data_IF_200832583092
#
_entry.id   IF_200832583092
#
_cell.length_a   1.000
_cell.length_b   1.000
_cell.length_c   1.000
_cell.angle_alpha   90.00
_cell.angle_beta   90.00
_cell.angle_gamma   90.00
#
_symmetry.space_group_name_H-M   'P 1'
#
loop_
_entity.id
_entity.type
_entity.pdbx_description
1 polymer ?
#
# COMPACT_ATOMS: atom_id res chain seq x y z
N UNK A 1 -13.39 -5.61 28.53
CA UNK A 1 -12.38 -6.27 27.51
C UNK A 1 -10.54 -5.65 27.71
N UNK A 2 -9.30 -6.28 27.96
CA UNK A 2 -8.19 -5.79 28.22
C UNK A 2 -7.85 -4.68 26.49
N UNK A 3 -7.88 -3.89 26.84
CA UNK A 3 -7.25 -2.73 25.68
C UNK A 3 -6.19 -3.03 24.77
N UNK A 4 -7.14 -3.58 23.54
CA UNK A 4 -6.12 -3.53 22.13
C UNK A 4 -5.47 -4.87 22.08
N UNK A 5 -5.39 -6.05 21.73
CA UNK A 5 -4.84 -7.21 20.97
C UNK A 5 -4.01 -6.26 19.68
N UNK A 6 -2.93 -6.59 19.87
CA UNK A 6 -1.87 -6.30 19.16
C UNK A 6 -0.79 -7.26 18.53
N UNK A 7 -0.15 -7.88 17.43
CA UNK A 7 1.17 -8.31 17.04
C UNK A 7 1.25 -8.91 15.51
N UNK A 8 2.61 -8.22 15.65
CA UNK A 8 3.66 -8.43 15.26
C UNK A 8 4.00 -9.62 14.04
N UNK A 9 3.80 -10.20 13.53
CA UNK A 9 4.58 -11.59 12.39
C UNK A 9 5.35 -11.25 11.26
N UNK A 10 6.41 -12.03 11.78
CA UNK A 10 7.68 -11.63 11.11
C UNK A 10 8.49 -13.04 10.57
N UNK A 11 8.79 -13.39 9.39
CA UNK A 11 9.41 -14.43 8.66
C UNK A 11 10.91 -13.85 8.76
N UNK A 12 12.10 -14.75 8.61
CA UNK A 12 13.06 -14.25 8.31
C UNK A 12 13.24 -13.85 6.62
N UNK A 13 12.65 -14.77 5.66
CA UNK A 13 12.92 -14.49 4.23
C UNK A 13 12.00 -12.73 4.14
N UNK A 14 10.89 -12.37 5.02
CA UNK A 14 10.38 -11.07 4.85
C UNK A 14 11.30 -9.79 4.91
N UNK A 15 12.10 -10.04 6.10
CA UNK A 15 12.83 -9.09 6.42
C UNK A 15 14.37 -9.15 5.23
N UNK A 16 14.51 -10.05 5.26
CA UNK A 16 15.84 -10.05 4.27
C UNK A 16 15.36 -9.61 2.84
N UNK A 17 14.25 -10.13 1.92
CA UNK A 17 13.44 -9.20 1.30
C UNK A 17 13.17 -7.59 1.27
N UNK A 18 12.87 -7.15 2.49
CA UNK A 18 12.71 -5.72 2.85
C UNK A 18 14.41 -5.05 2.15
N UNK A 19 14.95 -5.99 3.65
CA UNK A 19 16.54 -5.38 2.81
C UNK A 19 17.18 -5.14 1.47
N UNK A 20 17.10 -5.96 0.34
CA UNK A 20 16.82 -6.45 -0.81
C UNK A 20 16.69 -5.44 -1.81
N UNK A 21 15.05 -4.97 -1.42
CA UNK A 21 14.11 -4.19 -2.25
C UNK A 21 13.60 -2.98 -2.19
N UNK A 22 13.29 -2.99 -0.56
CA UNK A 22 12.85 -1.61 -0.46
C UNK A 22 13.65 -0.37 -0.70
N UNK A 23 14.62 -0.27 -0.86
CA UNK A 23 16.16 1.00 -1.16
C UNK A 23 16.01 1.17 -2.76
N UNK A 24 15.29 0.47 -3.62
CA UNK A 24 14.76 0.48 -4.95
C UNK A 24 13.55 0.76 -5.29
N UNK A 25 12.96 -0.33 -4.76
CA UNK A 25 11.56 -0.26 -5.04
C UNK A 25 10.43 0.21 -4.32
N UNK A 26 10.94 0.61 -3.05
CA UNK A 26 10.25 1.55 -2.09
C UNK A 26 9.23 -0.03 -1.37
N UNK A 27 7.85 0.21 -0.88
CA UNK A 27 7.42 -0.36 -0.16
C UNK A 27 5.79 0.53 0.12
N UNK A 28 4.93 -0.56 -0.05
CA UNK A 28 3.27 -0.51 0.07
C UNK A 28 3.22 -0.91 1.65
N UNK A 29 1.93 -0.20 2.36
CA UNK A 29 1.84 0.09 3.45
C UNK A 29 0.54 0.47 3.35
N UNK A 30 -0.30 -0.56 4.34
CA UNK A 30 -2.10 -0.66 4.25
C UNK A 30 -2.67 -1.43 4.90
N UNK A 31 -3.58 -1.13 5.31
CA UNK A 31 -4.95 -1.77 6.47
C UNK A 31 -5.56 -2.19 5.61
N UNK A 32 -5.88 -3.79 5.92
CA UNK A 32 -7.66 -3.94 5.66
C UNK A 32 -8.54 -4.50 6.92
N UNK A 33 -9.84 -4.23 7.03
CA UNK A 33 -10.48 -4.55 7.71
C UNK A 33 -11.73 -5.47 7.44
N UNK A 34 -11.64 -5.66 5.90
CA UNK A 34 -12.73 -6.26 5.13
C UNK A 34 -12.50 -7.89 5.57
N UNK A 35 -13.40 -8.83 5.77
CA UNK A 35 -13.37 -10.26 5.81
C UNK A 35 -12.19 -10.80 6.79
N UNK A 36 -11.56 -9.76 7.36
CA UNK A 36 -9.94 -10.26 8.01
C UNK A 36 -10.63 -11.39 9.25
N UNK A 37 -11.42 -10.57 10.01
CA UNK A 37 -11.79 -11.28 11.01
C UNK A 37 -13.45 -10.60 11.47
N UNK A 38 -14.14 -11.73 12.93
CA UNK A 38 -15.44 -11.20 12.83
C UNK A 38 -15.76 -9.83 13.79
N UNK A 39 -14.62 -9.24 14.26
CA UNK A 39 -14.30 -8.61 15.41
C UNK A 39 -14.01 -7.22 14.37
N UNK A 40 -13.96 -7.37 13.03
CA UNK A 40 -13.01 -6.51 11.71
C UNK A 40 -11.61 -5.95 12.62
N UNK A 41 -10.84 -6.45 13.50
CA UNK A 41 -9.29 -6.26 13.61
C UNK A 41 -8.80 -6.45 12.72
N UNK A 42 -8.13 -5.25 11.82
CA UNK A 42 -7.15 -4.48 11.05
C UNK A 42 -5.85 -5.56 10.61
N UNK A 43 -6.17 -6.27 9.48
CA UNK A 43 -4.49 -6.48 9.15
C UNK A 43 -3.78 -5.54 8.46
N UNK A 44 -2.57 -5.09 8.80
CA UNK A 44 -1.84 -3.93 7.99
C UNK A 44 -0.45 -5.28 7.04
N UNK A 45 -0.70 -4.68 6.07
CA UNK A 45 0.37 -5.61 5.56
C UNK A 45 2.21 -4.33 4.86
N UNK A 46 2.91 -4.72 5.46
CA UNK A 46 4.13 -3.95 4.24
C UNK A 46 4.80 -5.12 3.68
N UNK A 47 4.76 -4.34 2.35
CA UNK A 47 5.27 -5.23 0.90
C UNK A 47 5.69 -4.58 -0.10
N UNK A 48 6.84 -5.58 -0.75
CA UNK A 48 7.99 -4.54 -1.46
C UNK A 48 7.36 -5.48 -3.02
N UNK A 49 8.42 -5.16 -3.92
CA UNK A 49 8.57 -5.89 -4.94
C UNK A 49 10.26 -6.16 -5.29
N UNK A 50 10.24 -7.50 -5.88
CA UNK A 50 10.88 -8.09 -6.87
C UNK A 50 11.65 -7.69 -8.12
N UNK A 51 12.63 -8.11 -8.65
CA UNK A 51 13.13 -7.37 -9.82
C UNK A 51 12.26 -7.94 -11.25
N UNK A 52 11.43 -8.81 -10.77
CA UNK A 52 10.47 -8.97 -11.84
C UNK A 52 8.64 -8.59 -11.81
N UNK A 53 8.58 -8.08 -10.65
CA UNK A 53 7.45 -7.31 -10.31
C UNK A 53 6.45 -8.00 -9.53
N UNK A 54 7.03 -8.90 -9.14
CA UNK A 54 6.84 -10.13 -8.05
C UNK A 54 6.05 -9.36 -6.73
N UNK A 55 5.03 -9.23 -6.24
CA UNK A 55 5.01 -8.93 -4.86
C UNK A 55 5.09 -9.56 -3.80
N UNK A 56 6.25 -9.07 -2.71
CA UNK A 56 6.92 -10.04 -2.20
C UNK A 56 6.17 -9.22 -0.24
N UNK A 57 5.90 -10.38 0.42
CA UNK A 57 5.52 -10.17 1.48
C UNK A 57 6.70 -9.32 2.65
N UNK A 58 6.70 -8.42 3.59
CA UNK A 58 7.40 -7.73 4.57
C UNK A 58 6.42 -7.99 6.17
N UNK A 59 6.74 -7.49 7.15
CA UNK A 59 6.20 -7.87 8.64
C UNK A 59 4.61 -7.64 8.26
N UNK A 60 3.68 -8.36 8.81
CA UNK A 60 2.26 -8.31 9.14
C UNK A 60 2.09 -7.86 10.33
N UNK A 61 1.20 -7.08 10.50
CA UNK A 61 0.46 -6.91 11.62
C UNK A 61 -1.06 -6.81 11.78
N UNK A 62 -1.53 -7.85 12.93
CA UNK A 62 -3.05 -7.25 13.23
C UNK A 62 -3.15 -7.30 14.46
N UNK A 63 -3.72 -5.92 14.79
CA UNK A 63 -4.42 -5.33 15.75
C UNK A 63 -5.76 -4.96 15.70
N UNK A 64 -5.89 -4.34 17.14
CA UNK A 64 -7.73 -4.21 17.40
C UNK A 64 -7.79 -2.57 16.78
N UNK A 65 -7.07 -1.70 16.19
CA UNK A 65 -7.00 -0.46 15.87
C UNK A 65 -5.83 -0.47 14.77
N UNK A 66 -6.03 0.85 13.79
CA UNK A 66 -5.13 1.30 12.82
C UNK A 66 -5.06 2.59 13.20
N UNK A 67 -4.89 3.11 13.83
CA UNK A 67 -4.79 4.23 14.70
C UNK A 67 -3.22 5.18 14.25
N UNK A 68 -2.86 6.39 13.93
CA UNK A 68 -1.18 6.58 14.01
C UNK A 68 -0.35 6.49 14.70
N UNK A 69 -1.00 6.27 16.27
CA UNK A 69 0.07 5.43 17.03
C UNK A 69 0.29 4.66 16.96
N UNK A 70 -1.05 3.35 16.96
CA UNK A 70 -0.49 2.22 16.50
C UNK A 70 0.38 1.68 15.78
N UNK A 71 -0.29 2.29 14.45
CA UNK A 71 1.14 2.38 12.79
C UNK A 71 2.29 2.76 13.35
N UNK A 72 2.53 3.88 13.96
CA UNK A 72 3.90 4.26 14.56
C UNK A 72 4.81 3.06 15.20
N UNK A 73 4.02 2.49 15.82
CA UNK A 73 4.71 1.32 16.85
C UNK A 73 5.30 0.26 15.74
N UNK A 74 4.34 -0.26 15.20
CA UNK A 74 4.71 -1.19 14.24
C UNK A 74 5.70 -1.15 12.82
N UNK A 75 5.66 0.32 12.60
CA UNK A 75 7.04 0.51 11.99
C UNK A 75 8.17 0.92 12.33
N UNK A 76 7.79 1.75 13.63
CA UNK A 76 9.20 1.66 14.63
C UNK A 76 10.06 0.05 15.00
N UNK A 77 8.81 -1.12 15.12
CA UNK A 77 9.45 -2.44 15.28
C UNK A 77 9.96 -3.18 13.93
N UNK A 78 9.54 -2.46 12.85
CA UNK A 78 9.67 -3.07 11.27
C UNK A 78 11.06 -2.28 11.12
N UNK A 79 11.74 -1.26 11.51
CA UNK A 79 12.81 -0.72 11.22
C UNK A 79 13.96 -0.98 11.96
N UNK A 80 13.40 -1.26 13.15
CA UNK A 80 14.34 -2.20 14.04
C UNK A 80 14.99 -3.36 13.78
N UNK A 81 13.72 -4.04 13.11
CA UNK A 81 13.96 -5.34 12.59
C UNK A 81 14.78 -5.56 11.84
N UNK A 82 14.49 -4.86 10.58
CA UNK A 82 15.31 -4.95 9.58
C UNK A 82 16.89 -4.47 9.70
N UNK A 83 16.99 -2.97 10.32
CA UNK A 83 18.44 -3.03 10.74
C UNK A 83 19.30 -4.23 11.90
N UNK A 84 18.27 -4.64 12.73
CA UNK A 84 19.25 -5.84 13.48
C UNK A 84 19.49 -6.72 12.09
N UNK A 85 18.43 -7.14 11.40
CA UNK A 85 18.96 -8.64 10.86
C UNK A 85 19.58 -8.05 9.22
N UNK A 86 20.45 -6.72 9.17
CA UNK A 86 21.05 -6.38 8.34
C UNK A 86 22.27 -6.64 8.95
N UNK A 87 22.43 -5.82 10.18
CA UNK A 87 23.75 -6.26 11.28
C UNK A 87 23.82 -7.60 11.51
N UNK A 88 23.38 -8.38 11.70
CA UNK A 88 22.81 -9.79 11.80
C UNK A 88 23.86 -10.59 10.32
N UNK A 89 23.45 -10.13 9.18
CA UNK A 89 23.80 -10.85 7.83
C UNK A 89 25.41 -10.24 7.59
N UNK A 90 25.56 -8.89 7.85
CA UNK A 90 27.38 -8.66 7.67
C UNK A 90 28.11 -9.05 8.60
N UNK A 91 27.42 -9.28 9.61
CA UNK A 91 28.52 -9.96 10.80
C UNK A 91 28.46 -11.11 10.77
N UNK A 92 27.79 -12.01 9.41
CA UNK A 92 27.27 -13.29 9.51
C UNK A 92 27.03 -14.24 10.66
N UNK A 93 26.04 -13.41 11.86
CA UNK A 93 25.79 -14.55 13.10
C UNK A 93 24.24 -15.15 12.28
N UNK A 94 23.78 -14.52 11.30
CA UNK A 94 22.88 -15.25 10.72
C UNK A 94 23.13 -15.72 9.35
N UNK A 95 21.98 -16.94 8.45
CA UNK A 95 22.45 -17.30 6.88
C UNK A 95 21.23 -16.53 6.52
N UNK A 96 21.79 -16.49 5.01
CA UNK A 96 20.93 -15.86 4.30
C UNK A 96 19.76 -17.03 4.01
N UNK A 97 18.50 -16.10 4.00
CA UNK A 97 17.31 -17.71 3.87
C UNK A 97 17.68 -18.37 2.15
N UNK A 98 17.46 -19.65 2.00
CA UNK A 98 17.35 -20.17 1.24
C UNK A 98 17.04 -20.15 0.23
N UNK A 99 15.93 -19.15 -0.16
CA UNK A 99 15.07 -18.91 -1.21
C UNK A 99 15.72 -18.09 -2.03
N UNK A 100 16.92 -16.24 -1.08
CA UNK A 100 17.53 -15.63 -1.36
C UNK A 100 19.06 -15.71 -1.65
N UNK A 101 19.25 -17.34 -1.49
CA UNK A 101 20.71 -17.72 -1.88
C UNK A 101 21.21 -17.30 -3.25
N UNK A 102 20.39 -16.82 -4.08
CA UNK A 102 20.95 -16.74 -5.21
C UNK A 102 20.98 -15.00 -6.08
N UNK A 103 20.51 -14.07 -4.53
CA UNK A 103 20.78 -12.94 -4.26
C UNK A 103 21.74 -12.62 -3.33
N UNK A 104 22.01 -13.42 -2.32
CA UNK A 104 23.03 -12.82 -1.42
C UNK A 104 24.06 -12.06 -1.65
N UNK A 105 24.70 -11.80 -2.59
CA UNK A 105 26.10 -10.86 -3.15
C UNK A 105 25.35 -9.47 -2.97
N UNK A 106 23.94 -9.21 -3.61
CA UNK A 106 23.60 -8.22 -3.82
C UNK A 106 23.21 -7.95 -1.94
N UNK A 107 22.28 -8.67 -1.70
CA UNK A 107 21.70 -8.62 0.01
C UNK A 107 22.54 -8.36 0.89
N UNK A 108 24.03 -8.59 0.69
CA UNK A 108 25.23 -8.23 1.69
C UNK A 108 25.32 -6.87 1.13
N UNK A 109 25.62 -6.45 0.08
CA UNK A 109 25.88 -4.99 -0.16
C UNK A 109 24.50 -4.15 0.24
N UNK A 110 23.34 -4.26 0.15
CA UNK A 110 22.27 -3.96 0.19
C UNK A 110 22.21 -3.49 2.07
N UNK A 111 22.24 -4.81 2.95
CA UNK A 111 22.57 -4.58 4.10
C UNK A 111 23.93 -3.95 4.97
N UNK A 112 24.81 -3.81 4.20
CA UNK A 112 26.47 -2.84 4.19
C UNK A 112 25.85 -1.47 4.33
N UNK A 113 24.96 -1.01 2.83
CA UNK A 113 24.48 0.42 2.56
C UNK A 113 23.73 0.39 4.44
N UNK A 114 22.53 -0.35 4.67
CA UNK A 114 21.70 -0.04 5.61
C UNK A 114 22.28 0.70 6.49
N UNK A 115 23.40 -0.46 7.32
CA UNK A 115 24.29 -0.03 8.32
C UNK A 115 25.47 0.77 8.21
N UNK A 116 25.67 1.22 6.95
CA UNK A 116 26.27 2.47 6.68
C UNK A 116 25.79 3.89 7.03
N UNK A 117 24.66 3.59 6.41
CA UNK A 117 23.55 5.03 6.67
C UNK A 117 23.42 5.26 8.60
N UNK A 118 23.38 6.91 8.43
CA UNK A 118 23.12 7.74 9.01
C UNK A 118 21.69 7.36 9.88
N UNK A 119 20.63 7.30 8.65
CA UNK A 119 19.51 7.16 9.14
C UNK A 119 18.67 5.38 9.24
N UNK A 120 19.80 4.19 9.08
CA UNK A 120 19.77 3.42 8.90
C UNK A 120 19.02 3.12 8.05
N UNK A 121 17.81 1.85 8.14
CA UNK A 121 16.71 1.60 7.30
C UNK A 121 15.75 2.24 6.69
N UNK A 122 15.73 2.95 5.21
CA UNK A 122 14.43 3.44 4.76
C UNK A 122 14.52 3.40 3.29
N UNK A 123 13.35 2.95 3.32
CA UNK A 123 12.99 3.00 2.03
C UNK A 123 12.51 4.12 0.93
N UNK A 124 12.78 3.55 -0.51
CA UNK A 124 13.13 4.41 -2.08
C UNK A 124 11.74 5.37 -1.71
N UNK A 125 10.24 4.93 -1.46
CA UNK A 125 9.12 5.67 -0.55
C UNK A 125 7.69 4.34 -0.31
N UNK A 126 7.10 4.99 0.30
CA UNK A 126 5.79 4.42 0.62
C UNK A 126 4.64 4.74 -0.25
N UNK A 127 4.06 3.90 -0.46
CA UNK A 127 2.88 3.95 -1.54
C UNK A 127 1.56 3.57 -0.14
N UNK A 128 0.67 4.31 -0.24
CA UNK A 128 -0.47 4.12 1.12
C UNK A 128 -1.88 4.75 0.40
N UNK A 129 -2.69 4.04 0.90
CA UNK A 129 -4.34 4.81 0.50
C UNK A 129 -4.32 5.85 1.21
N UNK A 130 -5.36 7.04 0.44
CA UNK A 130 -5.65 7.95 1.04
C UNK A 130 -6.11 7.39 2.87
N UNK A 131 -4.96 7.54 3.89
CA UNK A 131 -4.97 7.06 5.04
C UNK A 131 -4.62 8.14 5.83
N UNK A 132 -5.17 9.18 6.68
CA UNK A 132 -4.26 10.28 7.36
C UNK A 132 -3.55 8.86 8.31
N UNK A 133 -3.75 8.16 9.34
CA UNK A 133 -3.15 7.38 10.09
C UNK A 133 -2.09 6.70 9.61
N UNK A 134 -1.93 6.01 8.36
CA UNK A 134 -0.87 5.87 7.79
C UNK A 134 0.31 6.90 7.11
N UNK A 135 0.00 8.06 6.76
CA UNK A 135 0.73 8.82 6.18
C UNK A 135 1.90 9.54 7.65
N UNK A 136 0.61 9.61 8.80
CA UNK A 136 1.40 10.37 9.49
C UNK A 136 1.44 9.57 10.73
N UNK A 137 1.58 7.47 10.75
CA UNK A 137 2.82 6.80 11.26
C UNK A 137 4.09 6.71 10.59
N UNK A 138 4.06 7.01 9.37
CA UNK A 138 5.17 7.09 7.92
C UNK A 138 5.79 8.23 8.32
N UNK A 139 5.35 9.67 8.72
CA UNK A 139 5.72 11.12 8.85
C UNK A 139 6.66 11.03 10.22
N UNK A 140 6.09 9.97 11.03
CA UNK A 140 6.49 10.45 12.45
C UNK A 140 7.99 9.23 12.51
N UNK A 141 7.79 8.09 11.90
CA UNK A 141 9.08 7.28 11.64
C UNK A 141 10.55 7.35 10.47
N UNK A 142 9.63 7.75 9.68
CA UNK A 142 10.16 8.34 8.30
C UNK A 142 10.15 9.52 7.89
N UNK A 143 10.80 10.89 8.52
CA UNK A 143 10.43 12.30 8.49
C UNK A 143 10.67 12.31 7.02
N UNK A 144 11.74 12.18 6.21
CA UNK A 144 11.99 12.81 5.10
C UNK A 144 11.22 11.67 4.12
N UNK A 145 10.60 10.62 4.14
CA UNK A 145 10.11 9.63 3.28
C UNK A 145 9.04 10.38 2.31
N UNK A 146 9.22 9.84 0.84
CA UNK A 146 8.61 9.83 -0.20
C UNK A 146 7.36 9.17 0.09
N UNK A 147 6.12 9.78 0.03
CA UNK A 147 4.53 9.39 0.76
C UNK A 147 3.92 9.23 -1.06
N UNK A 148 3.54 8.18 -1.23
CA UNK A 148 2.83 7.88 -2.85
C UNK A 148 1.25 7.56 -2.27
N UNK A 149 0.34 8.12 -2.68
CA UNK A 149 -0.81 7.43 -2.94
C UNK A 149 -0.97 6.58 -4.24
N UNK A 150 -1.72 5.21 -3.46
CA UNK A 150 -2.08 4.94 -4.66
C UNK A 150 -2.88 4.96 -6.06
N UNK A 151 -2.59 4.62 -6.68
CA UNK A 151 -3.17 5.40 -8.34
C UNK A 151 -4.66 5.42 -8.41
N UNK A 152 -4.44 3.50 -8.48
CA UNK A 152 -5.68 2.84 -8.31
C UNK A 152 -7.08 3.41 -7.67
N UNK A 153 -6.16 3.44 -6.35
CA UNK A 153 -7.32 4.00 -5.45
C UNK A 153 -8.10 5.29 -5.86
N UNK A 154 -6.77 6.63 -6.15
CA UNK A 154 -7.30 7.51 -6.40
C UNK A 154 -7.90 7.64 -7.47
N UNK A 155 -7.66 6.68 -8.73
CA UNK A 155 -8.53 6.73 -9.68
C UNK A 155 -10.15 5.93 -9.57
N UNK A 156 -10.46 5.22 -8.79
CA UNK A 156 -11.42 4.49 -8.31
C UNK A 156 -12.38 5.99 -7.52
N UNK A 157 -11.85 6.40 -6.24
CA UNK A 157 -12.27 7.65 -6.01
C UNK A 157 -13.36 8.68 -6.46
N UNK A 158 -12.22 9.14 -7.25
CA UNK A 158 -12.58 9.88 -8.41
C UNK A 158 -13.59 9.29 -9.34
N UNK A 159 -13.91 8.30 -9.76
CA UNK A 159 -14.90 7.76 -10.40
C UNK A 159 -16.16 6.89 -9.56
N UNK A 160 -15.93 6.65 -8.28
CA UNK A 160 -16.77 6.45 -7.26
C UNK A 160 -17.61 7.41 -6.50
N UNK A 161 -16.93 8.53 -6.41
CA UNK A 161 -17.07 9.70 -5.70
C UNK A 161 -19.06 9.85 -6.04
N UNK A 162 -19.66 9.52 -6.76
CA UNK A 162 -20.51 9.17 -7.16
C UNK A 162 -21.53 8.06 -6.40
N UNK A 163 -20.83 6.97 -5.63
CA UNK A 163 -21.20 6.25 -4.99
C UNK A 163 -21.38 6.50 -3.68
N UNK A 164 -20.41 7.20 -3.45
CA UNK A 164 -20.09 7.21 -1.79
C UNK A 164 -20.88 8.15 -0.74
N UNK A 165 -22.15 7.53 0.24
CA UNK A 165 -23.60 7.89 0.78
C UNK A 165 -22.57 8.67 1.93
N UNK A 166 -22.41 9.56 1.98
CA UNK A 166 -22.08 10.65 2.93
C UNK A 166 -22.94 11.13 3.69
N UNK A 167 -23.01 11.28 4.92
CA UNK A 167 -24.15 11.88 6.05
C UNK A 167 -23.91 12.99 5.73
N UNK A 168 -23.80 14.23 4.63
CA UNK A 168 -24.25 15.31 4.73
C UNK A 168 -25.43 15.85 4.85
N UNK A 169 -26.31 16.60 5.67
CA UNK A 169 -27.78 17.02 5.59
C UNK A 169 -28.13 17.63 4.31
N UNK A 170 -27.32 17.59 3.64
CA UNK A 170 -27.46 18.44 2.21
C UNK A 170 -27.45 17.09 1.09
N UNK A 171 -28.73 17.60 0.41
CA UNK A 171 -28.49 16.32 -1.04
C UNK A 171 -28.13 16.96 -2.13
N UNK A 172 -26.52 16.74 -2.26
CA UNK A 172 -25.89 17.22 -3.07
C UNK A 172 -25.71 16.27 -4.35
N UNK A 173 -26.67 16.76 -4.97
CA UNK A 173 -27.09 16.39 -6.34
C UNK A 173 -25.74 16.16 -6.94
N UNK A 174 -25.44 14.90 -6.96
CA UNK A 174 -24.21 14.64 -7.68
C UNK A 174 -24.01 14.15 -9.06
N UNK A 175 -23.57 14.62 -9.93
CA UNK A 175 -23.47 14.48 -11.72
C UNK A 175 -23.27 13.31 -12.20
N UNK A 176 -24.18 12.46 -12.87
CA UNK A 176 -23.84 11.24 -13.32
C UNK A 176 -23.50 11.98 -14.68
N UNK A 177 -22.02 11.51 -15.16
CA UNK A 177 -21.53 11.77 -15.71
C UNK A 177 -21.65 10.41 -16.89
N UNK A 178 -21.86 10.46 -18.45
CA UNK A 178 -21.74 9.51 -19.22
C UNK A 178 -20.60 8.74 -19.17
N UNK A 179 -20.31 7.57 -19.76
CA UNK A 179 -19.01 6.76 -19.55
C UNK A 179 -17.80 7.62 -20.48
N UNK A 180 -18.10 8.38 -21.31
CA UNK A 180 -17.39 9.10 -21.92
C UNK A 180 -16.96 10.21 -21.44
N UNK A 181 -17.81 10.65 -21.01
CA UNK A 181 -17.57 11.87 -19.81
C UNK A 181 -16.69 11.34 -18.81
N UNK A 182 -16.50 10.67 -18.26
CA UNK A 182 -15.90 10.46 -16.82
C UNK A 182 -14.59 9.60 -17.71
N UNK A 183 -14.17 9.30 -18.74
CA UNK A 183 -12.81 9.16 -19.45
C UNK A 183 -11.94 10.59 -19.94
N UNK A 184 -13.08 11.54 -20.46
CA UNK A 184 -12.62 12.76 -20.13
C UNK A 184 -12.17 13.14 -19.29
N UNK A 185 -13.10 13.09 -18.10
CA UNK A 185 -12.51 13.58 -16.75
C UNK A 185 -10.82 12.88 -16.44
N UNK A 186 -10.87 11.41 -16.16
CA UNK A 186 -9.83 10.61 -15.95
C UNK A 186 -8.24 11.54 -16.74
N UNK A 187 -8.52 11.65 -18.30
CA UNK A 187 -7.71 12.70 -18.73
C UNK A 187 -6.93 13.95 -18.41
N UNK A 188 -8.32 14.27 -17.65
CA UNK A 188 -7.97 15.88 -17.11
C UNK A 188 -6.95 15.46 -15.98
N UNK A 189 -8.05 14.70 -15.06
CA UNK A 189 -7.01 14.55 -13.80
C UNK A 189 -5.70 14.02 -14.30
N UNK A 190 -5.10 12.72 -15.11
CA UNK A 190 -4.34 12.53 -15.14
C UNK A 190 -3.28 13.49 -16.16
N UNK A 191 -3.55 14.97 -16.47
CA UNK A 191 -3.27 15.64 -17.04
C UNK A 191 -2.49 16.65 -15.53
N UNK A 192 -3.38 16.73 -14.86
CA UNK A 192 -3.12 17.68 -13.57
C UNK A 192 -2.15 17.13 -12.40
N UNK A 193 -2.32 15.50 -12.65
CA UNK A 193 -1.01 15.04 -12.01
C UNK A 193 0.63 15.31 -12.30
N UNK A 194 0.44 15.31 -13.59
CA UNK A 194 1.64 15.67 -14.22
C UNK A 194 2.62 17.07 -13.87
N UNK A 195 1.43 17.93 -12.93
CA UNK A 195 2.15 19.21 -12.31
C UNK A 195 3.47 18.90 -11.19
N UNK A 196 4.50 19.28 -11.92
CA UNK A 196 5.44 18.88 -10.79
C UNK A 196 6.22 19.54 -10.08
N UNK A 197 5.74 21.24 -10.00
CA UNK A 197 6.21 21.76 -9.59
C UNK A 197 5.07 22.75 -9.07
N UNK A 198 5.40 23.11 -7.40
CA UNK A 198 4.38 23.83 -6.82
C UNK A 198 3.97 25.09 -7.54
N UNK A 199 4.57 25.81 -7.84
CA UNK A 199 4.51 27.22 -8.12
C UNK A 199 4.22 26.99 -9.84
N UNK A 200 3.68 25.82 -10.21
CA UNK A 200 2.76 24.91 -11.28
C UNK A 200 1.22 24.85 -10.90
N UNK A 201 0.95 24.70 -9.68
CA UNK A 201 -0.01 24.61 -9.30
C UNK A 201 -1.34 25.17 -9.72
N UNK A 202 -1.69 26.21 -9.47
CA UNK A 202 -2.30 26.91 -9.78
C UNK A 202 -2.80 27.58 -11.26
N UNK A 203 -1.98 27.61 -12.26
CA UNK A 203 -2.06 27.42 -13.41
C UNK A 203 -2.47 26.11 -14.04
N UNK A 204 -2.34 25.04 -13.16
CA UNK A 204 -2.47 23.91 -13.81
C UNK A 204 -4.06 23.02 -13.48
N UNK A 205 -4.26 23.84 -12.24
CA UNK A 205 -5.49 23.31 -11.55
C UNK A 205 -7.02 24.54 -12.31
N UNK A 206 -6.52 25.46 -12.94
CA UNK A 206 -7.10 26.50 -13.67
C UNK A 206 -7.28 25.72 -14.64
N UNK A 207 -5.93 25.23 -15.96
CA UNK A 207 -6.57 24.60 -16.76
C UNK A 207 -7.38 22.66 -16.87
N UNK A 208 -7.42 22.38 -15.38
CA UNK A 208 -8.43 21.42 -15.22
C UNK A 208 -9.69 22.06 -14.90
N UNK A 209 -9.91 22.94 -14.01
CA UNK A 209 -11.43 23.57 -13.89
C UNK A 209 -11.37 23.77 -15.45
N UNK A 210 -10.97 24.56 -16.04
CA UNK A 210 -11.66 24.57 -17.56
C UNK A 210 -11.83 23.67 -18.55
N UNK A 211 -11.55 22.55 -18.48
CA UNK A 211 -11.43 21.12 -18.28
C UNK A 211 -13.03 20.29 -18.32
N UNK A 212 -12.91 20.73 -16.72
CA UNK A 212 -14.03 19.99 -16.32
C UNK A 212 -15.62 20.85 -16.66
N UNK A 213 -15.37 22.53 -17.57
CA UNK A 213 -16.26 22.86 -17.29
C UNK A 213 -16.82 23.00 -18.89
N UNK A 214 -15.81 22.34 -20.00
CA UNK A 214 -15.97 21.95 -21.34
C UNK A 214 -16.47 20.42 -20.73
N UNK A 215 -16.04 19.55 -20.28
CA UNK A 215 -16.90 18.35 -20.13
C UNK A 215 -18.44 18.14 -19.67
N UNK A 216 -19.03 19.63 -19.02
CA UNK A 216 -20.01 19.23 -17.95
C UNK A 216 -20.88 20.64 -18.84
N UNK A 217 -20.47 20.64 -20.55
CA UNK A 217 -21.15 21.49 -21.06
C UNK A 217 -22.72 21.07 -21.12
N UNK A 218 -23.26 22.08 -20.61
CA UNK A 218 -25.05 22.16 -20.46
C UNK A 218 -25.47 21.97 -19.29
N UNK A 219 -24.38 21.90 -18.33
CA UNK A 219 -24.72 21.80 -16.81
C UNK A 219 -23.08 22.57 -15.75
N UNK A 220 -23.75 23.50 -15.21
CA UNK A 220 -23.07 23.98 -14.73
C UNK A 220 -22.88 23.94 -13.24
N UNK A 221 -24.20 23.19 -12.79
CA UNK A 221 -24.00 22.66 -11.16
C UNK A 221 -23.20 21.60 -11.06
N UNK A 222 -22.70 20.63 -12.54
CA UNK A 222 -22.68 19.40 -12.82
C UNK A 222 -20.64 19.53 -12.33
N UNK A 223 -20.16 20.17 -13.49
CA UNK A 223 -18.91 21.10 -13.13
C UNK A 223 -18.46 21.72 -11.58
N UNK A 224 -18.76 22.74 -11.24
CA UNK A 224 -19.25 23.16 -9.80
C UNK A 224 -19.16 21.90 -8.95
N UNK A 225 -19.86 21.26 -8.83
CA UNK A 225 -19.91 19.93 -7.73
C UNK A 225 -18.50 19.48 -7.92
N UNK A 226 -17.82 18.89 -9.20
CA UNK A 226 -16.87 18.15 -9.23
C UNK A 226 -15.84 19.05 -8.98
N UNK A 227 -15.46 20.37 -9.42
CA UNK A 227 -14.37 21.10 -8.63
C UNK A 227 -14.30 20.96 -7.23
N UNK A 228 -15.52 21.49 -6.99
CA UNK A 228 -15.56 21.80 -5.16
C UNK A 228 -15.20 19.96 -4.35
N UNK A 229 -15.49 19.41 -4.75
CA UNK A 229 -15.11 17.62 -4.73
C UNK A 229 -13.12 17.58 -4.72
N UNK A 230 -12.92 17.88 -5.91
CA UNK A 230 -11.12 18.14 -6.29
C UNK A 230 -11.00 19.51 -5.10
N UNK A 231 -11.38 20.27 -4.65
CA UNK A 231 -10.82 21.10 -4.17
C UNK A 231 -10.69 21.30 -2.60
N UNK A 232 -11.77 20.06 -2.18
CA UNK A 232 -12.04 19.63 -0.84
C UNK A 232 -11.37 18.48 -0.46
N UNK A 233 -10.64 17.38 -1.35
CA UNK A 233 -10.26 16.16 -1.01
C UNK A 233 -9.39 16.15 -1.60
N UNK A 234 -8.91 16.90 -2.42
CA UNK A 234 -7.46 16.22 -3.73
C UNK A 234 -6.38 17.72 -3.62
N UNK A 235 -6.80 18.96 -4.12
CA UNK A 235 -6.05 19.72 -4.00
C UNK A 235 -5.57 20.68 -2.54
N UNK A 236 -5.62 19.70 -1.52
CA UNK A 236 -5.47 20.92 -0.03
C UNK A 236 -3.88 19.89 0.04
N UNK A 237 -3.07 20.76 0.95
CA UNK A 237 -1.64 20.88 1.15
C UNK A 237 -1.20 19.19 1.38
N UNK A 238 -1.97 18.87 2.22
CA UNK A 238 -2.03 17.33 2.87
C UNK A 238 -1.30 16.35 1.99
N UNK A 239 -3.04 16.63 0.72
CA UNK A 239 -2.90 15.14 -0.19
C UNK A 239 -2.38 15.82 -1.68
N UNK A 240 -2.03 16.94 -1.74
CA UNK A 240 -1.77 17.37 -3.34
C UNK A 240 -0.43 16.94 -3.43
N UNK A 241 0.17 16.47 -2.77
CA UNK A 241 2.12 16.39 -3.31
C UNK A 241 1.90 14.57 -3.62
N UNK A 242 1.05 14.17 -2.61
CA UNK A 242 1.07 12.64 -2.75
C UNK A 242 0.80 12.25 -3.84
N UNK A 243 -0.33 12.85 -4.60
CA UNK A 243 -0.83 11.84 -5.96
C UNK A 243 -0.70 12.93 -7.31
N UNK A 244 0.25 13.80 -7.15
CA UNK A 244 0.98 14.23 -8.34
C UNK A 244 2.41 13.98 -8.25
N UNK A 245 2.63 14.63 -9.48
CA UNK A 245 4.41 14.53 -9.67
C UNK A 245 5.31 15.34 -8.98
N UNK A 246 4.51 16.48 -7.94
CA UNK A 246 4.96 17.22 -7.12
C UNK A 246 6.36 16.49 -6.33
N UNK A 247 7.48 17.06 -5.87
CA UNK A 247 8.42 16.63 -5.30
C UNK A 247 8.98 15.47 -5.53
N UNK A 248 8.86 14.84 -6.84
CA UNK A 248 9.19 13.74 -7.50
C UNK A 248 10.82 13.72 -7.57
N UNK A 249 11.65 13.51 -7.90
CA UNK A 249 13.02 13.23 -7.98
C UNK A 249 13.52 13.47 -9.82
N UNK A 250 14.00 14.27 -10.26
CA UNK A 250 14.25 14.11 -11.55
C UNK A 250 14.76 12.74 -12.90
N UNK A 251 14.01 12.76 -13.47
CA UNK A 251 13.47 11.41 -14.04
C UNK A 251 12.95 10.17 -13.63
N UNK A 252 11.93 10.30 -12.57
CA UNK A 252 10.90 9.95 -12.27
C UNK A 252 9.53 10.54 -12.32
N UNK A 253 9.11 9.91 -13.14
CA UNK A 253 7.71 10.15 -13.09
C UNK A 253 6.75 9.28 -12.57
N UNK A 254 5.64 10.07 -12.30
CA UNK A 254 4.06 8.64 -11.52
C UNK A 254 4.20 7.09 -12.63
N UNK A 255 4.25 7.52 -13.61
CA UNK A 255 3.70 6.27 -14.25
C UNK A 255 4.59 4.69 -14.65
N UNK A 256 5.78 4.55 -14.17
CA UNK A 256 6.82 3.63 -14.00
C UNK A 256 6.21 2.85 -12.53
N UNK A 257 6.80 2.82 -11.54
CA UNK A 257 7.15 2.19 -10.29
C UNK A 257 6.02 2.49 -9.05
N UNK A 258 6.10 4.11 -9.62
CA UNK A 258 4.67 4.79 -8.83
C UNK A 258 3.14 5.37 -9.25
N UNK A 259 3.15 4.46 -9.99
CA UNK A 259 1.49 4.59 -11.13
C UNK A 259 0.66 3.19 -10.92
N UNK A 260 1.13 2.06 -9.36
CA UNK A 260 0.00 1.54 -9.80
C UNK A 260 0.51 0.73 -8.15
N UNK A 261 -0.07 0.63 -7.04
CA UNK A 261 -0.18 -0.07 -5.80
C UNK A 261 -0.63 -1.53 -5.95
N UNK A 262 -0.37 -2.24 -7.47
CA UNK A 262 -1.07 -3.35 -7.57
C UNK A 262 -0.23 -4.50 -6.62
N UNK A 263 0.53 -4.20 -6.58
CA UNK A 263 1.23 -5.15 -5.36
C UNK A 263 0.72 -5.73 -3.88
N UNK A 264 0.29 -4.23 -3.05
CA UNK A 264 -0.23 -4.31 -1.98
C UNK A 264 -1.57 -4.72 -2.16
N UNK A 265 -2.49 -4.44 -3.41
CA UNK A 265 -3.79 -5.20 -3.35
C UNK A 265 -3.77 -6.26 -3.69
N UNK A 266 -3.07 -6.78 -4.80
CA UNK A 266 -2.29 -8.47 -5.26
C UNK A 266 -2.60 -9.24 -3.68
N UNK A 267 -1.59 -8.51 -2.98
CA UNK A 267 -1.12 -9.04 -1.46
C UNK A 267 -2.40 -9.13 -0.52
N UNK A 268 -3.60 -8.42 -0.61
CA UNK A 268 -4.77 -8.75 0.31
C UNK A 268 -5.66 -9.46 -0.85
N UNK A 269 -5.91 -9.15 -2.38
CA UNK A 269 -6.86 -10.33 -2.61
C UNK A 269 -6.21 -11.71 -3.26
N UNK A 270 -5.06 -11.80 -2.90
CA UNK A 270 -4.32 -13.50 -3.33
C UNK A 270 -4.40 -13.94 -1.39
N UNK A 271 -4.38 -13.00 -0.36
CA UNK A 271 -4.89 -13.32 1.06
C UNK A 271 -6.19 -13.46 1.01
N UNK A 272 -6.74 -13.05 0.51
CA UNK A 272 -8.41 -13.38 0.95
C UNK A 272 -8.94 -14.27 -0.39
N UNK A 273 -8.54 -14.32 -1.24
CA UNK A 273 -8.75 -15.78 -2.32
C UNK A 273 -8.07 -16.96 -2.27
N UNK A 274 -6.81 -16.61 -1.34
CA UNK A 274 -6.20 -18.05 -1.81
C UNK A 274 -5.77 -18.43 0.03
N UNK A 275 -5.77 -17.88 0.90
CA UNK A 275 -5.27 -18.16 2.08
C UNK A 275 -7.02 -17.93 3.26
N UNK A 276 -8.27 -17.10 2.95
CA UNK A 276 -9.11 -17.05 3.24
C UNK A 276 -10.02 -17.63 2.72
N UNK A 277 -10.18 -18.47 1.46
CA UNK A 277 -10.56 -19.02 0.73
C UNK A 277 -12.36 -17.93 0.21
N UNK A 278 -12.09 -16.67 -0.12
CA UNK A 278 -12.67 -15.72 0.22
C UNK A 278 -13.87 -15.52 1.20
N UNK A 279 -13.32 -16.37 2.34
CA UNK A 279 -14.72 -16.75 3.46
C UNK A 279 -14.16 -15.44 4.56
N UNK A 280 -15.45 -15.05 5.18
CA UNK A 280 -14.88 -14.15 6.24
C UNK A 280 -14.20 -14.78 7.88
N UNK A 281 -12.70 -14.48 7.90
CA UNK A 281 -12.42 -15.82 8.91
C UNK A 281 -12.82 -15.58 10.05
N UNK A 282 -12.82 -16.61 11.31
CA UNK A 282 -13.86 -16.50 12.20
C UNK A 282 -13.28 -15.78 13.44
N UNK A 283 -11.88 -15.90 13.22
CA UNK A 283 -11.09 -15.35 14.58
C UNK A 283 -9.80 -14.82 14.01
N UNK A 284 -9.06 -13.29 15.06
CA UNK A 284 -7.94 -12.93 14.97
C UNK A 284 -6.93 -14.15 15.04
N UNK A 285 -7.06 -15.21 16.10
CA UNK A 285 -6.05 -16.41 16.60
C UNK A 285 -5.57 -16.98 15.25
N UNK A 286 -6.78 -17.25 14.22
CA UNK A 286 -6.61 -18.19 12.81
C UNK A 286 -5.99 -16.77 11.97
N UNK A 287 -5.91 -15.99 11.73
CA UNK A 287 -5.15 -15.10 10.77
C UNK A 287 -3.79 -15.31 11.48
N UNK A 288 -3.35 -15.05 12.66
CA UNK A 288 -2.29 -15.50 13.24
C UNK A 288 -1.29 -16.47 12.59
N UNK A 289 -2.08 -17.53 12.67
CA UNK A 289 -1.62 -18.92 12.10
C UNK A 289 -1.52 -19.30 10.93
N UNK A 290 -2.51 -18.37 10.05
CA UNK A 290 -2.11 -18.03 8.44
C UNK A 290 -1.20 -17.44 7.81
N UNK A 291 -1.31 -16.28 8.31
CA UNK A 291 0.20 -15.76 8.47
C UNK A 291 1.61 -16.47 8.45
N UNK A 292 1.95 -16.61 10.09
CA UNK A 292 2.58 -17.21 10.39
C UNK A 292 3.13 -18.45 9.43
N UNK A 293 2.08 -19.62 9.25
CA UNK A 293 2.56 -20.90 8.43
C UNK A 293 2.32 -21.21 7.29
N UNK A 294 1.80 -20.12 6.19
CA UNK A 294 1.21 -20.43 5.18
C UNK A 294 1.42 -19.16 4.31
N UNK A 295 1.39 -17.86 4.88
CA UNK A 295 1.50 -16.93 4.03
C UNK A 295 2.95 -16.60 3.69
N UNK A 296 3.68 -16.66 4.85
CA UNK A 296 5.17 -16.48 4.15
C UNK A 296 6.36 -17.60 3.64
N UNK A 297 5.81 -18.58 3.51
CA UNK A 297 6.34 -20.20 3.12
C UNK A 297 5.56 -19.72 1.51
N UNK A 298 4.45 -19.47 1.37
CA UNK A 298 3.64 -19.55 -0.04
C UNK A 298 4.81 -18.62 -0.70
N UNK A 299 5.90 -17.52 -0.09
CA UNK A 299 6.06 -16.33 -1.11
C UNK A 299 7.56 -16.83 -0.84
N UNK A 300 8.25 -17.20 -0.13
CA UNK A 300 9.35 -17.89 -0.10
C UNK A 300 9.31 -19.48 -0.41
N UNK A 301 8.81 -19.92 -1.36
CA UNK A 301 8.92 -21.11 -1.91
C UNK A 301 8.26 -20.93 -3.48
N UNK A 302 7.63 -20.16 -3.64
CA UNK A 302 6.66 -19.38 -4.75
C UNK A 302 8.26 -19.17 -6.05
N UNK A 303 8.29 -20.00 -6.94
CA UNK A 303 9.11 -19.80 -7.90
C UNK A 303 8.31 -19.43 -8.98
N UNK A 304 8.77 -18.13 -9.91
CA UNK A 304 7.90 -18.01 -10.53
C UNK A 304 7.74 -18.66 -11.96
N UNK A 305 8.63 -19.96 -11.87
CA UNK A 305 8.29 -20.63 -13.10
C UNK A 305 7.17 -21.84 -13.60
N UNK A 306 6.39 -21.75 -11.64
CA UNK A 306 5.10 -22.50 -11.74
C UNK A 306 4.14 -21.49 -10.83
N UNK A 307 2.60 -22.10 -11.65
CA UNK A 307 1.19 -21.20 -11.41
C UNK A 307 1.62 -21.17 -9.61
N UNK A 308 1.03 -19.37 -9.31
CA UNK A 308 0.98 -19.13 -7.94
C UNK A 308 -0.12 -19.85 -7.14
N UNK A 309 -0.91 -21.02 -7.69
CA UNK A 309 -1.70 -21.58 -6.77
C UNK A 309 -1.22 -23.22 -6.66
N UNK A 310 -0.85 -23.44 -5.50
CA UNK A 310 -0.63 -24.99 -5.52
C UNK A 310 -2.00 -25.66 -4.91
N UNK A 311 -2.97 -26.35 -5.69
CA UNK A 311 -4.52 -27.07 -5.41
C UNK A 311 -4.08 -27.71 -4.80
N UNK A 312 -3.25 -29.19 -4.16
CA UNK A 312 -3.06 -29.87 -3.62
C UNK A 312 -2.74 -29.58 -2.08
N UNK A 313 -2.20 -28.21 -1.79
CA UNK A 313 -1.94 -27.46 -0.36
C UNK A 313 -3.16 -26.49 -0.06
N UNK A 314 -3.46 -26.33 -0.89
CA UNK A 314 -4.85 -25.27 -0.36
C UNK A 314 -5.91 -26.24 0.21
N UNK A 315 -5.95 -27.53 -0.53
CA UNK A 315 -7.48 -28.81 -0.10
C UNK A 315 -6.66 -29.30 0.94
N UNK A 316 -5.20 -29.43 1.38
CA UNK A 316 -5.03 -29.67 2.47
C UNK A 316 -5.30 -28.75 4.13
N UNK A 317 -4.94 -27.34 3.38
CA UNK A 317 -5.17 -26.26 4.64
C UNK A 317 -6.73 -25.85 4.74
N UNK A 318 -7.50 -26.21 3.66
CA UNK A 318 -8.94 -26.27 3.80
C UNK A 318 -9.70 -27.31 4.68
N UNK A 319 -8.78 -28.83 4.49
CA UNK A 319 -9.36 -29.33 5.54
C UNK A 319 -9.18 -29.65 7.02
N UNK A 320 -7.87 -28.59 7.15
CA UNK A 320 -7.18 -28.63 8.62
C UNK A 320 -8.54 -27.57 8.91
N UNK A 321 -8.87 -26.41 8.11
CA UNK A 321 -9.86 -25.20 8.58
C UNK A 321 -11.28 -26.03 8.93
N UNK A 322 -12.00 -27.06 8.26
CA UNK A 322 -12.86 -27.65 8.57
C UNK A 322 -13.18 -28.82 10.01
N UNK A 323 -11.75 -29.15 10.16
CA UNK A 323 -11.14 -29.76 11.87
C UNK A 323 -11.62 -28.64 13.13
N UNK A 324 -11.22 -27.34 12.56
CA UNK A 324 -10.92 -26.05 13.90
C UNK A 324 -12.23 -25.13 13.82
N UNK A 325 -13.21 -25.46 13.05
CA UNK A 325 -14.86 -24.49 12.70
C UNK A 325 -15.73 -25.15 13.85
#
# INVERSE_FOLDING_TARGET
>A
PPSNFATGIQHPFAIQSLILWSGQNGVGFDSSYRHKNENRAPVTFITTIDDNAHMIPGPVFVSGDATAETLTTFLVEVKQLVEKMADQLVNKSIQVDISLEKFKKRLLQEAGKIIKSKSGWFPQFFMIDKSRAERLAIQNVFPTSLIRLCQFHVMQAILRWDKEVGNSFEPQVRPRLSLERKHLLLRAVRHLQRCRFEDKWDKAAEEFVESVRRICIGSATSAETIIRYFEANWFIPEWKALWTDIGLPAGILWEKMLSTNNWTERAFKTFDQIFLASRANKSAYRLVLIIANQWFNYYREWRSEQPRFNREEFEKDNQAYEIWS
#
